data_IF_442014652171
#
_entry.id   IF_442014652171
#
_cell.length_a   1.000
_cell.length_b   1.000
_cell.length_c   1.000
_cell.angle_alpha   90.00
_cell.angle_beta   90.00
_cell.angle_gamma   90.00
#
_symmetry.space_group_name_H-M   'P 1'
#
loop_
_entity.id
_entity.type
_entity.pdbx_description
1 polymer ?
#
# COMPACT_ATOMS: atom_id res chain seq x y z
N UNK A 1 -27.40 -48.31 -5.69
CA UNK A 1 -28.73 -48.24 -5.51
C UNK A 1 -28.25 -46.82 -4.36
N UNK A 2 -28.65 -45.07 -5.67
CA UNK A 2 -29.27 -44.87 -6.45
C UNK A 2 -28.60 -43.98 -7.49
N UNK A 3 -29.00 -44.95 -8.96
CA UNK A 3 -28.49 -43.86 -10.00
C UNK A 3 -29.32 -43.21 -10.44
N UNK A 4 -29.47 -41.90 -10.07
CA UNK A 4 -30.05 -40.76 -10.01
C UNK A 4 -30.35 -40.08 -11.02
N UNK A 5 -32.09 -40.47 -11.48
CA UNK A 5 -32.70 -39.34 -12.83
C UNK A 5 -32.73 -38.03 -12.49
N UNK A 6 -32.71 -37.50 -11.43
CA UNK A 6 -33.13 -36.17 -11.40
C UNK A 6 -31.84 -35.18 -11.32
N UNK A 7 -30.82 -35.51 -11.93
CA UNK A 7 -29.65 -35.03 -12.47
C UNK A 7 -30.01 -34.95 -13.71
N UNK A 8 -30.68 -35.67 -14.21
CA UNK A 8 -30.92 -35.91 -16.22
C UNK A 8 -30.94 -34.34 -16.63
N UNK A 9 -30.37 -33.87 -17.82
CA UNK A 9 -30.61 -32.84 -18.29
C UNK A 9 -32.14 -32.39 -18.62
N UNK A 10 -33.07 -33.13 -18.34
CA UNK A 10 -34.06 -32.71 -18.79
C UNK A 10 -34.76 -31.73 -17.55
N UNK A 11 -34.07 -32.24 -16.10
CA UNK A 11 -34.37 -31.69 -14.97
C UNK A 11 -33.18 -30.49 -14.64
N UNK A 12 -32.35 -29.96 -15.64
CA UNK A 12 -31.37 -29.33 -15.34
C UNK A 12 -32.16 -28.13 -14.83
N UNK A 13 -32.70 -27.16 -15.36
CA UNK A 13 -33.88 -25.86 -15.07
C UNK A 13 -34.01 -25.84 -13.41
N UNK A 14 -34.32 -27.07 -13.03
CA UNK A 14 -35.03 -27.40 -11.41
C UNK A 14 -33.94 -27.67 -10.68
N UNK A 15 -32.75 -28.25 -11.29
CA UNK A 15 -31.51 -27.92 -10.23
C UNK A 15 -30.93 -26.89 -10.15
N UNK A 16 -31.14 -26.01 -11.34
CA UNK A 16 -30.37 -25.00 -11.01
C UNK A 16 -31.07 -24.15 -10.50
N UNK A 17 -32.00 -23.92 -10.52
CA UNK A 17 -33.65 -22.95 -9.45
C UNK A 17 -32.72 -23.77 -8.02
N UNK A 18 -32.95 -24.68 -7.64
CA UNK A 18 -32.55 -25.45 -6.12
C UNK A 18 -30.97 -25.11 -5.68
N UNK A 19 -29.99 -24.81 -6.58
CA UNK A 19 -28.92 -24.79 -6.56
C UNK A 19 -28.49 -23.15 -5.97
N UNK A 20 -29.33 -22.11 -6.67
CA UNK A 20 -29.31 -20.72 -6.57
C UNK A 20 -30.34 -20.53 -5.16
N UNK A 21 -30.98 -21.04 -4.94
CA UNK A 21 -31.55 -20.66 -3.41
C UNK A 21 -30.53 -21.04 -2.10
N UNK A 22 -29.51 -22.37 -2.69
CA UNK A 22 -28.93 -22.65 -2.18
C UNK A 22 -27.37 -21.99 -1.70
N UNK A 23 -27.27 -21.59 -2.66
CA UNK A 23 -26.34 -19.81 -2.53
C UNK A 23 -26.70 -18.40 -2.18
N UNK A 24 -28.38 -18.72 -1.88
CA UNK A 24 -28.53 -17.22 -1.17
C UNK A 24 -28.87 -17.77 0.07
N UNK A 25 -30.00 -18.65 0.37
CA UNK A 25 -29.82 -19.61 1.78
C UNK A 25 -29.87 -20.59 1.55
N UNK A 26 -28.62 -21.40 2.21
CA UNK A 26 -28.79 -22.83 2.23
C UNK A 26 -30.08 -23.80 3.61
N UNK A 27 -30.69 -22.64 4.39
CA UNK A 27 -31.96 -23.41 4.83
C UNK A 27 -33.09 -23.34 4.46
N UNK A 28 -33.03 -22.56 2.96
CA UNK A 28 -34.44 -22.51 2.15
C UNK A 28 -34.27 -24.18 1.57
N UNK A 29 -33.53 -24.64 1.62
CA UNK A 29 -33.25 -26.04 0.36
C UNK A 29 -33.20 -27.45 1.20
N UNK A 30 -34.03 -28.16 0.73
CA UNK A 30 -34.23 -29.50 1.76
C UNK A 30 -33.16 -30.09 2.36
N UNK A 31 -32.85 -30.84 3.49
CA UNK A 31 -31.37 -31.27 3.42
C UNK A 31 -31.04 -32.01 2.93
N UNK A 32 -31.39 -32.80 1.88
CA UNK A 32 -30.70 -33.75 0.87
C UNK A 32 -29.92 -33.27 -0.23
N UNK A 33 -30.54 -32.21 -0.80
CA UNK A 33 -30.16 -31.44 -2.05
C UNK A 33 -29.40 -30.22 -0.77
N UNK A 34 -28.96 -30.23 0.38
CA UNK A 34 -27.68 -28.77 0.96
C UNK A 34 -26.68 -30.30 1.22
N UNK A 35 -26.83 -31.57 1.44
CA UNK A 35 -25.71 -32.40 1.83
C UNK A 35 -25.09 -32.92 0.36
N UNK A 36 -25.74 -33.06 -0.78
CA UNK A 36 -25.25 -32.74 -2.03
C UNK A 36 -24.47 -31.41 -2.77
N UNK A 37 -24.93 -30.28 -2.51
CA UNK A 37 -24.34 -29.26 -2.46
C UNK A 37 -23.00 -29.28 -1.80
N UNK A 38 -23.41 -28.86 -0.79
CA UNK A 38 -22.01 -29.63 -0.03
C UNK A 38 -20.77 -30.53 -0.31
N UNK A 39 -21.32 -31.43 -1.10
CA UNK A 39 -20.16 -32.31 -2.22
C UNK A 39 -19.16 -31.73 -2.98
N UNK A 40 -20.03 -30.48 -3.70
CA UNK A 40 -19.42 -30.20 -4.89
C UNK A 40 -17.92 -29.45 -4.60
N UNK A 41 -17.15 -29.74 -5.65
CA UNK A 41 -15.94 -29.63 -5.61
C UNK A 41 -15.69 -27.77 -6.13
N UNK A 42 -14.99 -27.47 -5.18
CA UNK A 42 -14.69 -25.92 -5.13
C UNK A 42 -13.94 -25.94 -6.47
N UNK A 43 -13.88 -24.55 -7.55
CA UNK A 43 -12.75 -25.10 -8.47
C UNK A 43 -11.52 -24.54 -7.75
N UNK A 44 -10.26 -25.52 -8.54
CA UNK A 44 -9.30 -24.86 -7.60
C UNK A 44 -8.69 -23.96 -7.75
N UNK A 45 -8.65 -22.99 -6.94
CA UNK A 45 -7.72 -21.53 -6.68
C UNK A 45 -9.12 -20.70 -6.71
N UNK A 46 -10.01 -20.70 -6.11
CA UNK A 46 -11.01 -19.61 -5.94
C UNK A 46 -11.20 -20.14 -4.23
N UNK A 47 -11.48 -19.03 -4.10
CA UNK A 47 -11.53 -18.42 -2.60
C UNK A 47 -13.09 -17.67 -2.12
N UNK A 48 -13.58 -17.22 -3.06
CA UNK A 48 -14.77 -17.08 -3.46
C UNK A 48 -16.03 -18.15 -4.03
N UNK A 49 -17.18 -18.29 -2.78
CA UNK A 49 -18.52 -19.03 -3.23
C UNK A 49 -19.10 -18.64 -4.34
N UNK A 50 -19.17 -19.60 -5.04
CA UNK A 50 -20.15 -19.55 -6.41
C UNK A 50 -21.18 -18.46 -6.46
N UNK A 51 -21.24 -18.15 -7.68
CA UNK A 51 -22.21 -16.70 -8.01
C UNK A 51 -23.25 -16.94 -8.78
N UNK A 52 -24.15 -16.87 -8.10
CA UNK A 52 -25.48 -17.09 -8.60
C UNK A 52 -25.67 -16.73 -10.33
N UNK A 53 -26.24 -17.92 -11.29
CA UNK A 53 -26.28 -17.44 -12.50
C UNK A 53 -27.27 -16.53 -13.00
N UNK A 54 -28.26 -16.51 -12.32
CA UNK A 54 -29.48 -15.26 -11.83
C UNK A 54 -28.86 -13.33 -11.88
N UNK A 55 -28.13 -13.19 -10.85
CA UNK A 55 -27.33 -12.50 -10.60
C UNK A 55 -26.63 -11.93 -11.52
N UNK A 56 -25.49 -12.80 -12.31
CA UNK A 56 -24.90 -12.87 -13.49
C UNK A 56 -26.06 -12.23 -14.94
N UNK A 57 -26.86 -12.72 -15.27
CA UNK A 57 -28.14 -12.66 -16.03
C UNK A 57 -28.88 -11.50 -15.75
N UNK A 58 -29.33 -11.07 -14.53
CA UNK A 58 -29.63 -9.82 -14.72
C UNK A 58 -28.62 -8.85 -14.28
N UNK A 59 -27.10 -9.00 -14.70
CA UNK A 59 -25.93 -7.64 -14.63
C UNK A 59 -25.79 -7.81 -16.10
N UNK A 60 -26.00 -8.89 -16.67
CA UNK A 60 -26.23 -8.46 -18.21
C UNK A 60 -27.16 -7.69 -18.70
N UNK A 61 -28.35 -8.14 -18.13
CA UNK A 61 -29.73 -7.67 -18.66
C UNK A 61 -29.52 -6.09 -18.28
N UNK A 62 -29.41 -5.34 -17.09
CA UNK A 62 -28.62 -4.30 -16.75
C UNK A 62 -27.90 -3.20 -17.69
N UNK A 63 -26.81 -3.98 -18.28
CA UNK A 63 -25.83 -4.14 -19.15
C UNK A 63 -26.74 -3.41 -20.66
N UNK A 64 -27.46 -4.60 -21.23
CA UNK A 64 -28.27 -4.42 -22.01
C UNK A 64 -29.38 -3.37 -22.34
N UNK A 65 -29.82 -2.99 -20.99
CA UNK A 65 -30.73 -2.32 -21.10
C UNK A 65 -30.27 -0.72 -20.70
N UNK A 66 -29.10 -0.69 -20.06
CA UNK A 66 -28.50 0.00 -20.29
C UNK A 66 -27.87 0.75 -21.59
N UNK A 67 -27.54 0.01 -22.98
CA UNK A 67 -27.43 0.81 -23.82
C UNK A 67 -28.42 1.14 -24.65
N UNK A 68 -29.77 1.15 -24.59
CA UNK A 68 -30.78 1.90 -25.52
C UNK A 68 -31.95 3.00 -24.50
N UNK A 69 -32.16 2.67 -23.08
CA UNK A 69 -33.17 3.15 -22.09
C UNK A 69 -32.67 4.02 -21.11
N UNK A 70 -32.54 4.99 -21.16
CA UNK A 70 -32.38 6.29 -20.13
C UNK A 70 -33.88 6.02 -19.57
N UNK A 71 -33.88 5.05 -18.65
CA UNK A 71 -35.17 5.10 -17.65
C UNK A 71 -34.52 6.62 -16.52
N UNK A 72 -35.64 7.19 -16.19
CA UNK A 72 -35.33 8.23 -15.40
C UNK A 72 -35.49 6.97 -13.96
N UNK A 73 -34.22 6.82 -13.42
CA UNK A 73 -33.67 6.30 -12.00
C UNK A 73 -34.42 7.81 -11.27
N UNK A 74 -35.09 7.69 -10.67
CA UNK A 74 -35.80 8.78 -9.47
C UNK A 74 -34.23 9.27 -9.02
N UNK A 75 -34.20 10.64 -8.85
CA UNK A 75 -32.70 11.11 -8.71
C UNK A 75 -32.79 11.24 -7.26
N UNK A 76 -33.53 10.59 -6.35
CA UNK A 76 -33.15 10.43 -5.20
C UNK A 76 -32.23 8.68 -5.01
N UNK A 77 -32.66 8.11 -5.96
CA UNK A 77 -31.73 6.69 -5.35
C UNK A 77 -30.52 6.80 -6.32
N UNK A 78 -29.98 7.80 -7.51
CA UNK A 78 -28.50 7.87 -7.86
C UNK A 78 -28.24 8.69 -6.78
N UNK A 79 -28.63 9.51 -5.91
CA UNK A 79 -28.07 10.23 -4.89
C UNK A 79 -27.81 9.23 -3.41
N UNK A 80 -28.56 8.29 -3.19
CA UNK A 80 -28.55 7.23 -2.13
C UNK A 80 -27.26 6.46 -2.41
N UNK A 81 -27.31 6.42 -3.76
CA UNK A 81 -26.05 4.82 -4.34
C UNK A 81 -24.88 6.23 -4.12
N UNK A 82 -24.41 7.29 -4.44
CA UNK A 82 -23.49 8.20 -4.82
C UNK A 82 -23.34 8.23 -3.57
N UNK A 83 -23.67 8.22 -2.43
CA UNK A 83 -23.42 8.87 -1.27
C UNK A 83 -22.66 7.50 -0.34
N UNK A 84 -23.71 7.03 -0.30
CA UNK A 84 -23.15 5.27 -0.08
C UNK A 84 -21.57 4.89 -0.41
N UNK A 85 -21.17 5.19 -1.34
CA UNK A 85 -19.91 5.42 -2.66
C UNK A 85 -19.07 6.08 -1.87
N UNK A 86 -19.65 7.52 -1.81
CA UNK A 86 -18.82 8.23 -0.82
C UNK A 86 -17.63 7.78 0.51
N UNK A 87 -19.06 7.54 1.15
CA UNK A 87 -18.46 6.86 2.49
C UNK A 87 -17.49 5.85 2.56
N UNK A 88 -17.73 4.94 1.89
CA UNK A 88 -16.65 3.87 1.23
C UNK A 88 -15.68 4.30 0.46
N UNK A 89 -15.14 5.47 -0.34
CA UNK A 89 -13.88 5.67 -0.39
C UNK A 89 -13.61 6.72 0.47
N UNK A 90 -14.21 7.21 1.79
CA UNK A 90 -13.54 7.56 2.63
C UNK A 90 -13.18 6.61 3.66
N UNK A 91 -13.71 5.43 3.76
CA UNK A 91 -13.52 4.43 4.29
C UNK A 91 -12.13 3.18 3.77
N UNK A 92 -11.59 3.29 2.45
CA UNK A 92 -10.90 3.46 1.86
C UNK A 92 -9.34 4.37 1.91
N UNK A 93 -9.90 5.63 1.74
CA UNK A 93 -8.55 6.60 2.21
C UNK A 93 -8.40 6.37 3.83
N UNK A 94 -8.95 5.68 5.02
CA UNK A 94 -8.90 5.69 6.00
C UNK A 94 -7.81 4.18 6.31
N UNK A 95 -7.99 3.54 5.18
CA UNK A 95 -7.49 2.09 5.06
C UNK A 95 -6.17 2.39 4.46
N UNK A 96 -5.84 2.64 3.71
CA UNK A 96 -4.69 3.38 2.99
C UNK A 96 -3.77 3.70 4.40
N UNK A 97 -4.56 4.74 4.99
CA UNK A 97 -3.39 6.04 6.35
C UNK A 97 -2.87 4.75 7.44
N UNK A 98 -3.74 3.72 7.31
CA UNK A 98 -3.70 2.82 8.79
C UNK A 98 -2.92 2.17 8.50
N UNK A 99 -3.55 1.13 6.61
CA UNK A 99 -2.56 0.01 6.77
C UNK A 99 -1.92 -0.16 5.45
N UNK A 100 -1.85 1.10 4.60
CA UNK A 100 -0.67 0.99 3.17
C UNK A 100 0.53 0.86 3.36
N UNK A 101 0.61 0.99 4.93
CA UNK A 101 2.53 0.41 5.08
C UNK A 101 2.89 -0.87 4.79
N UNK A 102 1.59 -1.87 4.92
CA UNK A 102 1.67 -3.35 4.96
C UNK A 102 2.19 -3.30 3.30
N UNK A 103 1.60 -2.63 2.35
CA UNK A 103 1.63 -3.10 1.15
C UNK A 103 3.24 -2.32 0.40
N UNK A 104 3.43 -1.77 1.17
CA UNK A 104 4.83 -0.57 0.71
C UNK A 104 5.96 -1.58 0.21
N UNK A 105 6.71 -0.93 -0.55
CA UNK A 105 7.96 -1.62 -1.41
C UNK A 105 9.30 -1.36 -0.61
N UNK A 106 9.39 -1.68 0.65
CA UNK A 106 10.51 -1.39 1.74
C UNK A 106 12.14 -2.37 1.73
N UNK A 107 11.89 -2.96 0.84
CA UNK A 107 12.61 -4.08 1.08
C UNK A 107 13.23 -4.07 -0.62
N UNK A 108 14.68 -3.51 0.08
CA UNK A 108 15.27 -2.87 -1.99
C UNK A 108 15.84 -4.66 -2.19
N UNK A 109 15.89 -5.89 -1.51
CA UNK A 109 16.20 -7.12 -2.04
C UNK A 109 14.84 -7.78 -2.75
N UNK A 110 13.75 -7.06 -2.35
CA UNK A 110 12.69 -7.83 -2.80
C UNK A 110 12.14 -9.20 -2.37
N UNK A 111 12.91 -9.75 -1.37
CA UNK A 111 12.68 -10.94 -0.86
C UNK A 111 11.41 -11.31 0.19
N UNK A 112 10.73 -10.59 0.53
CA UNK A 112 9.77 -10.12 1.69
C UNK A 112 8.05 -10.40 0.32
N UNK A 113 7.50 -11.49 1.02
CA UNK A 113 6.58 -11.29 1.15
C UNK A 113 5.67 -10.74 0.92
N UNK A 114 4.26 -9.91 0.53
CA UNK A 114 3.70 -8.58 0.69
C UNK A 114 2.60 -9.44 1.69
N UNK A 115 2.03 -8.81 2.19
CA UNK A 115 0.98 -9.79 3.28
C UNK A 115 -0.37 -9.48 2.40
N UNK A 116 -1.48 -9.87 2.41
CA UNK A 116 -2.71 -9.84 1.58
C UNK A 116 -3.30 -8.81 2.21
N UNK A 117 -3.75 -7.33 1.92
CA UNK A 117 -4.35 -6.44 2.71
C UNK A 117 -5.72 -5.91 2.14
N UNK A 118 -6.68 -6.52 2.61
CA UNK A 118 -8.06 -6.60 1.70
C UNK A 118 -8.38 -5.11 2.18
N UNK A 119 -8.51 -4.44 2.94
CA UNK A 119 -8.85 -3.33 3.21
C UNK A 119 -8.51 -2.08 2.33
N UNK A 120 -7.14 -2.43 1.71
CA UNK A 120 -6.83 -1.38 0.44
C UNK A 120 -7.29 -1.72 -0.93
N UNK A 121 -8.48 -3.03 -1.16
CA UNK A 121 -8.76 -3.56 -2.15
C UNK A 121 -10.22 -3.06 -2.17
N UNK A 122 -10.68 -2.07 -3.86
CA UNK A 122 -12.42 -1.83 -3.63
C UNK A 122 -13.46 -2.78 -3.62
N UNK A 123 -13.30 -4.17 -3.67
CA UNK A 123 -13.95 -5.09 -3.66
C UNK A 123 -14.55 -4.92 -1.81
N UNK A 124 -13.57 -4.70 -0.95
CA UNK A 124 -13.87 -4.69 0.30
C UNK A 124 -14.64 -3.15 0.85
N UNK A 125 -14.50 -3.07 -0.39
CA UNK A 125 -15.55 -1.17 0.33
C UNK A 125 -16.73 -1.76 -0.56
N UNK A 126 -17.28 -2.23 -1.30
CA UNK A 126 -18.24 -2.56 -2.18
C UNK A 126 -18.16 -1.44 -3.31
N UNK A 127 -16.90 -0.99 -3.62
CA UNK A 127 -16.49 -0.11 -4.96
C UNK A 127 -16.00 -1.27 -6.19
N UNK A 128 -16.02 -0.54 -7.35
CA UNK A 128 -15.83 -1.87 -8.75
C UNK A 128 -14.90 -0.91 -9.64
N UNK A 129 -14.51 -1.58 -10.44
CA UNK A 129 -13.86 -0.64 -11.79
C UNK A 129 -14.45 0.16 -12.17
N UNK A 130 -15.81 -0.07 -12.16
CA UNK A 130 -16.86 0.87 -12.72
C UNK A 130 -16.89 2.03 -12.07
N UNK A 131 -16.40 2.38 -11.05
CA UNK A 131 -16.35 3.68 -10.28
C UNK A 131 -15.43 4.16 -10.20
N UNK A 132 -14.39 3.85 -10.76
CA UNK A 132 -13.02 4.13 -11.28
C UNK A 132 -13.30 5.60 -11.69
N UNK A 133 -14.09 6.01 -13.00
CA UNK A 133 -13.60 7.83 -13.25
C UNK A 133 -14.95 7.79 -12.95
N UNK A 134 -15.68 7.95 -11.88
CA UNK A 134 -16.84 8.49 -11.20
C UNK A 134 -16.11 9.93 -9.82
N UNK A 135 -16.32 10.60 -10.03
CA UNK A 135 -15.83 12.00 -9.08
C UNK A 135 -16.38 11.99 -7.45
N UNK A 136 -15.15 12.00 -6.80
CA UNK A 136 -15.70 12.01 -5.36
C UNK A 136 -15.03 13.19 -4.74
N UNK A 137 -15.56 13.49 -3.54
CA UNK A 137 -15.12 14.45 -2.01
C UNK A 137 -14.23 13.92 -1.93
N UNK A 138 -12.75 14.38 -1.84
CA UNK A 138 -11.92 13.98 -0.91
C UNK A 138 -11.40 14.58 0.17
N UNK A 139 -12.58 14.99 0.85
CA UNK A 139 -12.86 15.22 2.21
C UNK A 139 -11.27 15.87 2.58
N UNK A 140 -10.79 14.85 3.99
CA UNK A 140 -9.43 15.39 4.32
C UNK A 140 -8.34 14.68 4.14
N UNK A 141 -8.36 14.32 2.69
CA UNK A 141 -7.30 14.18 1.49
C UNK A 141 -6.11 15.44 1.00
N UNK A 142 -5.05 15.53 1.68
CA UNK A 142 -4.56 16.87 1.25
C UNK A 142 -3.26 16.57 0.10
N UNK A 143 -4.55 16.50 -1.17
CA UNK A 143 -3.63 16.31 -2.66
C UNK A 143 -4.12 17.67 -3.23
N UNK A 144 -4.77 18.26 -2.91
CA UNK A 144 -4.45 19.68 -3.60
C UNK A 144 -6.31 20.26 -3.97
N UNK A 145 -6.86 19.01 -4.40
CA UNK A 145 -8.07 19.27 -5.14
C UNK A 145 -9.01 18.71 -4.29
N UNK A 146 -10.44 19.30 -4.32
CA UNK A 146 -11.55 19.06 -3.50
C UNK A 146 -12.34 17.82 -4.08
N UNK A 147 -12.50 17.51 -4.78
CA UNK A 147 -13.17 16.31 -5.92
C UNK A 147 -11.95 15.93 -6.60
N UNK A 148 -12.24 14.33 -6.92
CA UNK A 148 -11.42 13.60 -7.84
C UNK A 148 -12.16 12.54 -8.23
N UNK A 149 -11.65 11.62 -9.25
CA UNK A 149 -11.73 10.72 -9.81
C UNK A 149 -10.95 9.40 -8.67
N UNK A 150 -12.13 8.58 -8.31
CA UNK A 150 -11.62 7.86 -7.77
C UNK A 150 -10.31 7.07 -8.06
N UNK A 151 -10.21 6.88 -9.67
CA UNK A 151 -8.31 6.15 -9.97
C UNK A 151 -7.62 7.45 -9.26
N UNK A 152 -7.74 8.79 -9.53
CA UNK A 152 -6.97 9.09 -8.90
C UNK A 152 -6.82 10.10 -7.66
N UNK A 153 -7.77 9.69 -6.55
CA UNK A 153 -7.27 9.19 -5.34
C UNK A 153 -6.57 8.07 -5.03
N UNK A 154 -7.19 6.78 -5.68
CA UNK A 154 -6.14 5.87 -5.55
C UNK A 154 -4.92 5.70 -5.53
N UNK A 155 -4.32 6.68 -6.90
CA UNK A 155 -2.53 6.71 -7.45
C UNK A 155 -2.76 7.52 -6.65
N UNK A 156 -2.83 8.61 -6.03
CA UNK A 156 -2.19 9.00 -4.94
C UNK A 156 -1.85 8.61 -3.63
N UNK A 157 -3.12 7.68 -3.20
CA UNK A 157 -2.59 7.14 -1.39
C UNK A 157 -1.57 5.97 -2.16
N UNK A 158 -1.97 5.21 -3.36
CA UNK A 158 -0.67 4.19 -3.30
C UNK A 158 0.58 5.07 -3.83
N UNK A 159 0.88 6.04 -4.05
CA UNK A 159 2.11 6.87 -3.85
C UNK A 159 2.30 7.66 -2.71
N UNK A 160 1.60 7.68 -1.90
CA UNK A 160 1.83 8.65 0.08
C UNK A 160 2.02 6.85 0.46
N UNK A 161 1.97 6.22 0.95
CA UNK A 161 1.48 5.50 1.44
C UNK A 161 2.17 3.74 1.06
N UNK A 162 2.42 3.45 -0.14
CA UNK A 162 2.52 2.39 -0.60
C UNK A 162 3.54 2.22 -1.63
N UNK A 163 4.71 3.10 -1.72
CA UNK A 163 5.54 3.35 -2.28
C UNK A 163 6.77 2.82 -1.48
N UNK A 164 8.02 3.94 -1.41
CA UNK A 164 9.16 3.75 -1.25
C UNK A 164 9.33 3.99 0.51
N UNK A 165 8.16 4.68 0.98
CA UNK A 165 7.30 5.16 2.51
C UNK A 165 6.74 4.45 3.01
N UNK A 166 6.86 3.55 3.69
CA UNK A 166 5.61 2.80 5.17
C UNK A 166 5.34 4.01 6.12
N UNK A 167 4.19 4.59 5.97
CA UNK A 167 3.95 5.67 7.33
C UNK A 167 3.04 4.91 8.30
N UNK A 168 3.74 5.39 9.44
CA UNK A 168 2.88 4.32 10.90
C UNK A 168 2.95 5.37 11.45
N UNK A 169 1.35 6.14 11.91
CA UNK A 169 1.16 7.68 12.56
C UNK A 169 -0.05 7.32 13.42
N UNK A 170 -0.91 6.40 12.47
CA UNK A 170 -2.60 6.66 12.75
C UNK A 170 -2.53 6.17 14.19
N UNK A 171 -1.67 5.53 14.82
CA UNK A 171 -1.62 5.36 16.33
C UNK A 171 -1.47 6.35 17.18
N UNK A 172 -1.21 7.69 16.77
CA UNK A 172 -1.01 8.75 17.66
C UNK A 172 -2.12 9.18 18.96
N UNK A 173 -2.49 9.87 19.37
CA UNK A 173 -3.91 9.68 20.38
C UNK A 173 -3.67 11.31 19.68
N UNK A 174 -3.00 12.14 19.66
CA UNK A 174 -3.06 13.68 19.10
C UNK A 174 -3.71 13.87 17.72
N UNK A 175 -4.48 14.02 17.74
CA UNK A 175 -5.29 14.64 16.52
C UNK A 175 -4.99 15.69 15.65
N UNK A 176 -3.93 16.20 16.37
CA UNK A 176 -3.10 17.30 15.72
C UNK A 176 -1.87 17.06 14.67
N UNK A 177 -1.49 16.07 15.70
CA UNK A 177 -0.24 15.61 15.20
C UNK A 177 -0.45 14.25 14.03
N UNK A 178 -1.78 13.80 14.31
CA UNK A 178 -2.13 12.57 12.85
C UNK A 178 -2.21 13.70 11.75
N UNK A 179 -3.03 14.94 11.78
CA UNK A 179 -3.42 16.03 10.87
C UNK A 179 -2.15 16.85 10.16
N UNK A 180 -1.00 17.22 10.83
CA UNK A 180 0.11 17.50 10.18
C UNK A 180 0.96 16.41 10.17
N UNK A 181 1.29 15.21 10.10
CA UNK A 181 1.76 13.84 9.28
C UNK A 181 1.13 13.53 8.10
N UNK A 182 -0.64 13.94 8.05
CA UNK A 182 -1.06 13.63 6.91
C UNK A 182 -0.74 14.74 5.64
N UNK A 183 -1.03 15.90 6.11
CA UNK A 183 -0.48 16.67 5.55
C UNK A 183 0.58 17.12 4.72
N UNK A 184 1.58 16.81 5.92
CA UNK A 184 2.74 16.73 5.02
C UNK A 184 3.50 15.53 3.77
N UNK A 185 2.49 15.04 4.01
CA UNK A 185 3.13 13.34 3.36
C UNK A 185 1.93 13.56 1.81
N UNK A 186 0.90 13.67 2.19
CA UNK A 186 -0.09 13.84 1.28
C UNK A 186 0.45 14.57 0.31
N UNK A 187 0.71 16.24 0.86
CA UNK A 187 1.24 17.39 -0.47
C UNK A 187 2.21 17.24 -1.16
N UNK A 188 2.66 16.32 -0.48
CA UNK A 188 4.06 15.56 -1.84
C UNK A 188 4.00 14.62 -2.28
N UNK A 189 3.01 13.80 -1.73
CA UNK A 189 3.33 12.41 -2.07
C UNK A 189 3.94 11.52 -1.76
N UNK A 190 4.60 11.77 -0.83
CA UNK A 190 6.04 11.19 -0.07
C UNK A 190 6.89 10.94 -0.88
N UNK A 191 7.05 11.93 -2.09
CA UNK A 191 7.74 12.10 -2.96
C UNK A 191 7.88 13.49 -3.80
N UNK A 192 8.85 14.26 -2.48
CA UNK A 192 9.51 15.88 -2.68
C UNK A 192 10.13 16.03 -3.96
N UNK A 193 9.80 17.06 -4.49
CA UNK A 193 10.46 17.50 -6.03
C UNK A 193 11.82 18.37 -5.42
N UNK A 194 13.43 17.21 -5.95
CA UNK A 194 14.23 18.32 -5.57
C UNK A 194 15.31 18.79 -6.44
N UNK A 195 15.75 19.81 -6.71
CA UNK A 195 16.81 20.38 -7.94
C UNK A 195 17.58 19.83 -8.01
N UNK A 196 18.40 19.44 -9.12
CA UNK A 196 19.68 18.80 -9.76
C UNK A 196 20.61 19.15 -8.82
N UNK A 197 20.81 20.45 -7.84
CA UNK A 197 21.64 20.60 -6.86
C UNK A 197 21.75 19.67 -5.77
N UNK A 198 20.63 19.99 -5.24
CA UNK A 198 19.55 18.57 -3.85
C UNK A 198 20.43 17.26 -4.51
N UNK A 199 19.65 17.25 -5.87
CA UNK A 199 20.04 15.45 -6.07
C UNK A 199 21.72 15.39 -6.07
N UNK A 200 22.56 15.93 -6.51
CA UNK A 200 24.04 15.61 -6.77
C UNK A 200 24.75 15.46 -5.46
N UNK A 201 23.98 16.61 -4.91
CA UNK A 201 24.52 16.38 -3.17
C UNK A 201 24.35 15.10 -2.14
N UNK A 202 23.20 14.92 -2.51
CA UNK A 202 23.02 13.44 -2.31
C UNK A 202 23.77 12.10 -2.77
N UNK A 203 24.33 12.50 -4.20
CA UNK A 203 25.02 11.40 -4.95
C UNK A 203 26.41 11.73 -4.28
N UNK A 204 26.39 12.35 -4.23
CA UNK A 204 28.21 12.88 -3.56
C UNK A 204 28.42 12.12 -2.64
N UNK A 205 27.31 12.27 -1.45
CA UNK A 205 27.79 11.86 0.08
C UNK A 205 27.60 10.03 -0.47
N UNK A 206 26.38 9.66 -1.15
CA UNK A 206 26.65 8.63 -1.00
C UNK A 206 28.27 7.69 -1.99
N UNK A 207 28.46 8.24 -2.70
CA UNK A 207 29.58 7.91 -3.33
C UNK A 207 30.93 8.28 -2.58
N UNK A 208 30.90 8.94 -1.61
CA UNK A 208 31.62 8.96 -0.43
C UNK A 208 31.60 8.07 0.71
N UNK A 209 30.11 7.69 1.28
CA UNK A 209 29.90 6.37 2.17
C UNK A 209 30.39 5.05 1.34
N UNK A 210 30.12 5.07 0.19
CA UNK A 210 30.39 3.61 -0.46
C UNK A 210 31.54 3.63 -0.54
N UNK A 211 32.80 4.58 -1.28
CA UNK A 211 34.20 4.76 -1.33
C UNK A 211 35.10 4.42 -0.18
N UNK A 212 34.81 4.99 0.90
CA UNK A 212 35.20 4.62 2.11
C UNK A 212 35.69 3.61 2.83
N UNK A 213 34.05 3.17 2.33
CA UNK A 213 34.28 1.32 2.73
C UNK A 213 34.84 0.50 1.98
N UNK A 214 35.02 0.15 0.65
CA UNK A 214 35.60 0.01 -0.12
C UNK A 214 37.32 0.24 -0.48
N UNK A 215 37.78 1.68 0.17
CA UNK A 215 39.25 1.51 0.40
C UNK A 215 39.92 0.98 1.80
N UNK A 216 38.86 0.94 2.56
CA UNK A 216 38.96 -0.04 3.88
C UNK A 216 38.83 -1.70 3.23
N UNK A 217 38.07 -1.55 2.97
CA UNK A 217 38.33 -3.19 2.56
C UNK A 217 39.13 -3.51 1.64
N UNK A 218 39.94 -2.82 0.88
CA UNK A 218 40.90 -2.96 -0.12
C UNK A 218 42.54 -3.04 0.80
N UNK A 219 42.42 -2.27 1.37
CA UNK A 219 43.73 -1.82 2.49
C UNK A 219 43.73 -2.31 3.83
N UNK A 220 42.87 -2.80 4.53
CA UNK A 220 43.09 -3.50 5.53
C UNK A 220 41.98 -4.62 4.95
N UNK A 221 42.40 -5.79 5.18
CA UNK A 221 41.69 -7.33 4.57
C UNK A 221 41.83 -7.99 5.68
N UNK A 222 40.33 -8.54 6.45
CA UNK A 222 40.42 -9.40 7.28
C UNK A 222 40.03 -8.90 8.89
N UNK A 223 41.01 -7.08 9.07
CA UNK A 223 40.68 -6.23 10.29
C UNK A 223 39.10 -5.97 10.27
N UNK A 224 38.21 -6.19 11.34
CA UNK A 224 37.01 -5.97 11.98
C UNK A 224 36.46 -4.68 11.77
N UNK A 225 35.79 -4.28 10.32
CA UNK A 225 35.38 -2.39 10.28
C UNK A 225 34.16 -1.96 10.68
N UNK A 226 32.98 -3.08 10.97
CA UNK A 226 31.60 -3.22 11.14
C UNK A 226 31.04 -2.21 9.89
N UNK A 227 31.54 -2.33 8.69
CA UNK A 227 31.06 -1.42 7.55
C UNK A 227 29.62 -1.11 7.61
N UNK A 228 29.18 -0.01 6.91
CA UNK A 228 27.65 0.27 6.15
C UNK A 228 27.27 -0.02 5.22
N UNK A 229 28.16 -1.22 3.96
CA UNK A 229 27.82 -2.00 3.27
C UNK A 229 26.72 -2.14 3.15
N UNK A 230 25.59 -2.24 1.87
CA UNK A 230 24.15 -1.92 1.81
C UNK A 230 23.27 -0.97 2.47
N UNK A 231 23.64 0.06 3.19
CA UNK A 231 23.50 1.23 4.27
C UNK A 231 23.21 2.46 4.06
N UNK A 232 24.33 2.71 3.09
CA UNK A 232 25.11 3.48 2.79
C UNK A 232 24.12 4.79 2.81
N UNK A 233 23.06 4.60 2.55
CA UNK A 233 21.59 6.09 2.43
C UNK A 233 21.47 6.85 3.99
N UNK A 234 21.88 6.05 4.67
CA UNK A 234 22.39 6.29 5.61
C UNK A 234 22.70 7.80 5.52
N UNK A 235 24.24 7.87 5.63
CA UNK A 235 24.83 9.36 5.70
C UNK A 235 24.34 10.55 5.13
N UNK A 236 23.60 10.51 3.73
CA UNK A 236 22.75 11.51 2.81
C UNK A 236 21.89 12.04 4.33
N UNK A 237 21.10 10.44 4.44
CA UNK A 237 19.99 11.13 5.36
C UNK A 237 20.19 11.87 6.98
N UNK A 238 21.55 11.54 7.71
CA UNK A 238 21.57 11.63 8.62
C UNK A 238 22.35 13.26 8.56
N UNK A 239 22.75 13.36 7.09
CA UNK A 239 23.28 14.95 6.98
C UNK A 239 22.26 15.71 6.56
N UNK A 240 21.45 15.37 5.89
CA UNK A 240 20.37 16.24 6.45
C UNK A 240 19.51 16.67 7.06
N UNK A 241 19.28 15.62 8.59
CA UNK A 241 18.95 15.52 9.63
C UNK A 241 19.56 16.57 10.13
N UNK A 242 20.97 16.95 10.23
CA UNK A 242 22.07 17.59 10.71
C UNK A 242 21.37 18.99 9.93
N UNK A 243 21.61 19.14 8.85
CA UNK A 243 21.26 20.33 8.01
C UNK A 243 19.93 21.19 8.50
N UNK A 244 18.96 20.37 8.28
CA UNK A 244 17.56 20.96 8.66
C UNK A 244 17.82 21.30 9.85
N UNK A 245 18.20 21.04 10.96
CA UNK A 245 18.05 21.17 12.44
C UNK A 245 18.87 22.37 12.53
N UNK A 246 20.23 22.54 11.80
CA UNK A 246 20.91 23.93 12.03
C UNK A 246 20.33 25.09 11.24
N UNK A 247 19.31 24.81 10.04
CA UNK A 247 18.76 25.72 10.11
C UNK A 247 17.04 25.76 10.84
N UNK A 248 16.94 25.06 11.94
CA UNK A 248 15.70 25.62 12.66
C UNK A 248 16.62 26.22 14.15
N UNK A 249 17.28 26.27 13.64
CA UNK A 249 18.49 27.03 15.01
C UNK A 249 19.14 26.17 15.80
N UNK A 250 19.20 25.08 15.61
CA UNK A 250 19.93 24.04 16.40
C UNK A 250 21.69 23.91 16.54
N UNK A 251 22.09 23.88 17.82
CA UNK A 251 23.70 24.73 17.61
C UNK A 251 24.14 23.29 17.93
N UNK A 252 24.19 22.70 18.43
CA UNK A 252 24.83 21.32 18.71
C UNK A 252 23.64 20.23 18.50
N UNK A 253 24.11 19.22 18.11
CA UNK A 253 23.79 17.93 17.62
C UNK A 253 24.36 16.48 18.20
N UNK A 254 24.15 15.90 19.27
CA UNK A 254 24.98 14.99 19.53
C UNK A 254 24.61 13.35 19.52
N UNK A 255 25.12 12.65 18.80
CA UNK A 255 24.90 11.44 18.20
C UNK A 255 25.38 10.22 18.98
N UNK A 256 24.24 9.41 19.34
CA UNK A 256 24.66 7.89 20.26
C UNK A 256 24.35 7.06 18.75
N UNK A 257 24.98 6.01 18.70
CA UNK A 257 24.99 4.68 17.41
C UNK A 257 25.76 4.30 18.35
N UNK A 258 25.36 2.60 17.26
CA UNK A 258 26.23 1.23 17.66
C UNK A 258 27.28 1.31 16.62
N UNK A 259 28.22 0.23 16.44
CA UNK A 259 29.06 -0.34 16.05
C UNK A 259 28.80 -0.13 14.05
N UNK A 260 27.95 -0.57 13.72
CA UNK A 260 27.83 -0.07 12.20
C UNK A 260 28.04 0.77 11.63
N UNK A 261 28.94 1.20 10.56
CA UNK A 261 29.21 2.14 10.00
C UNK A 261 29.15 3.69 10.92
N UNK A 262 30.01 3.30 11.72
CA UNK A 262 30.29 4.68 12.75
C UNK A 262 31.25 5.07 11.86
N UNK A 263 32.70 4.29 11.56
CA UNK A 263 33.86 4.79 10.69
C UNK A 263 33.35 5.64 9.52
N UNK A 264 32.39 5.54 8.78
CA UNK A 264 31.76 6.22 7.99
C UNK A 264 31.20 7.90 8.53
N UNK A 265 30.32 7.50 9.49
CA UNK A 265 29.84 8.76 10.40
C UNK A 265 30.92 9.62 11.00
N UNK A 266 31.94 8.94 11.41
CA UNK A 266 33.29 10.12 12.03
C UNK A 266 33.79 11.04 10.95
N UNK A 267 34.07 10.02 9.60
CA UNK A 267 34.98 10.61 8.56
C UNK A 267 34.09 11.17 7.55
N UNK A 268 32.67 11.17 6.98
CA UNK A 268 31.84 11.24 6.04
C UNK A 268 30.93 12.52 6.91
N UNK A 269 30.53 12.52 8.17
CA UNK A 269 29.57 13.52 8.87
C UNK A 269 30.33 14.28 10.14
N UNK A 270 31.11 13.75 10.90
CA UNK A 270 32.03 14.51 11.71
C UNK A 270 33.33 15.25 11.87
N UNK A 271 33.86 14.66 10.47
CA UNK A 271 34.82 14.87 9.88
C UNK A 271 36.11 14.84 10.75
N UNK A 272 36.56 13.54 10.87
CA UNK A 272 37.56 13.20 11.66
C UNK A 272 38.76 13.02 10.29
N UNK A 273 39.76 13.72 10.56
CA UNK A 273 40.88 13.60 9.72
C UNK A 273 41.18 12.07 9.31
N UNK A 274 40.28 11.18 7.88
CA UNK A 274 41.19 9.99 7.42
C UNK A 274 41.98 10.02 7.85
N UNK A 275 43.62 10.56 7.87
CA UNK A 275 44.75 10.25 8.68
C UNK A 275 44.82 9.57 10.32
N UNK A 276 44.03 10.06 11.05
CA UNK A 276 43.76 9.81 12.15
C UNK A 276 43.30 8.45 12.37
N UNK A 277 42.44 8.24 11.58
CA UNK A 277 41.79 6.72 11.45
C UNK A 277 42.23 5.56 11.40
N UNK A 278 43.11 6.11 9.85
CA UNK A 278 44.28 5.41 9.19
C UNK A 278 45.55 4.85 10.40
N UNK A 279 46.21 5.80 11.39
CA UNK A 279 46.88 5.61 12.19
C UNK A 279 46.32 4.40 13.27
N UNK A 280 44.80 4.81 13.85
CA UNK A 280 44.68 3.98 14.52
C UNK A 280 44.05 2.21 14.41
N UNK A 281 44.03 1.94 12.42
CA UNK A 281 43.72 0.97 12.18
C UNK A 281 45.42 0.13 12.14
N UNK A 282 46.26 0.96 12.05
CA UNK A 282 48.47 0.82 11.92
C UNK A 282 48.55 0.51 13.56
N UNK A 283 47.95 0.62 14.47
CA UNK A 283 48.57 0.64 15.63
C UNK A 283 48.59 1.52 16.43
N UNK A 284 48.84 2.70 16.14
CA UNK A 284 49.88 3.69 16.08
C UNK A 284 49.76 4.58 17.27
#
# INVERSE_FOLDING_TARGET
MWRTGHISGGNASYVEELYEKYLEDPSEVPDQWRSYFDTLPMVEGAIAPDISHQTVRDHFLLLSKNQSRVTPVSPASISADYERKQVAVGELINGYRRRGHLKATLDPLGLTEKPQVPILELDYHKLSAADLDTTFQTGTLFFGNREASLRDIIHVLEQTYCDSVGAEYMHIEDQAEQLWVQQRMESARSNPSFSDGVKRRILDRLIAAEGLEKYLHTKYPGTKRFGLEGGESFIPCMAELIHRAGSAGVVETVIGMAHRGRINVLVNLMGKDPAELFDEFEGR
#
